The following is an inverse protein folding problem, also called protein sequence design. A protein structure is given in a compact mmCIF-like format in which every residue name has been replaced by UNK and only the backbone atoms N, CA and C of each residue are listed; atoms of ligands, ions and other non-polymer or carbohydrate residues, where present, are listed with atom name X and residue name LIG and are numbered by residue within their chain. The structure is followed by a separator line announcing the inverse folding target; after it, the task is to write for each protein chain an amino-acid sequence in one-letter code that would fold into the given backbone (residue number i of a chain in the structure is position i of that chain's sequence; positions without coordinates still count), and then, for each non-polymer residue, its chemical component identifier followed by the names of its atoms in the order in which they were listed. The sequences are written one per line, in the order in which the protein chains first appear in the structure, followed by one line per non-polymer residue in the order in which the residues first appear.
data_IF_578234615402
#
_entry.id   IF_578234615402
#
_cell.length_a   1.000
_cell.length_b   1.000
_cell.length_c   1.000
_cell.angle_alpha   90.00
_cell.angle_beta   90.00
_cell.angle_gamma   90.00
#
_symmetry.space_group_name_H-M   'P 1'
#
loop_
_entity.id
_entity.type
_entity.pdbx_description
1 polymer ?
#
# COMPACT_ATOMS: atom_id res chain seq x y z
N UNK A 1 -12.81 -12.94 -10.56
CA UNK A 1 -12.14 -11.84 -10.15
C UNK A 1 -11.31 -10.91 -11.13
N UNK A 2 -11.55 -10.08 -12.09
CA UNK A 2 -10.77 -8.89 -12.73
C UNK A 2 -10.10 -8.40 -11.50
N UNK A 3 -8.93 -7.86 -11.77
CA UNK A 3 -8.10 -7.00 -11.11
C UNK A 3 -8.64 -5.93 -12.18
N UNK A 4 -9.04 -4.42 -11.76
CA UNK A 4 -8.70 -2.95 -12.15
C UNK A 4 -7.64 -2.76 -12.85
N UNK A 5 -7.78 -2.39 -13.93
CA UNK A 5 -6.54 -1.40 -14.51
C UNK A 5 -5.81 -0.63 -13.93
N UNK A 6 -4.89 -0.36 -13.66
CA UNK A 6 -4.11 0.84 -13.05
C UNK A 6 -3.35 1.77 -13.92
N UNK A 7 -3.00 3.15 -13.76
CA UNK A 7 -2.70 3.83 -14.72
C UNK A 7 -1.21 4.93 -14.37
N UNK A 8 -0.29 4.35 -15.31
CA UNK A 8 0.96 5.31 -14.95
C UNK A 8 0.82 6.49 -15.53
N UNK A 9 1.61 8.03 -14.58
CA UNK A 9 1.81 8.73 -15.65
C UNK A 9 3.43 9.54 -15.18
N UNK A 10 3.85 9.91 -15.99
CA UNK A 10 5.29 10.41 -16.05
C UNK A 10 5.26 11.90 -15.81
N UNK A 11 6.02 12.63 -14.65
CA UNK A 11 6.82 13.62 -14.85
C UNK A 11 5.45 14.41 -14.59
N UNK A 12 4.56 14.33 -13.39
CA UNK A 12 3.73 14.99 -13.40
C UNK A 12 3.47 16.01 -12.07
N UNK A 13 3.03 17.12 -12.25
CA UNK A 13 3.16 18.20 -11.42
C UNK A 13 2.23 18.10 -10.01
N UNK A 14 2.95 17.97 -8.66
CA UNK A 14 1.81 18.11 -7.93
C UNK A 14 0.68 18.50 -7.82
N UNK A 15 0.70 20.06 -8.23
CA UNK A 15 -0.57 21.00 -8.19
C UNK A 15 -2.06 20.51 -8.73
N UNK A 16 -1.78 19.47 -9.63
CA UNK A 16 -2.86 18.81 -10.38
C UNK A 16 -3.65 18.16 -9.65
N UNK A 17 -3.21 17.46 -8.73
CA UNK A 17 -3.62 16.27 -7.64
C UNK A 17 -4.27 17.59 -6.61
N UNK A 18 -4.25 18.85 -6.98
CA UNK A 18 -5.11 19.50 -5.66
C UNK A 18 -5.94 20.69 -6.50
N UNK A 19 -6.08 20.36 -7.87
CA UNK A 19 -7.26 21.33 -8.34
C UNK A 19 -8.17 20.38 -7.89
N UNK A 20 -9.49 21.76 -7.94
CA UNK A 20 -11.01 21.77 -7.57
C UNK A 20 -11.36 20.39 -8.47
N UNK A 21 -11.19 20.22 -9.72
CA UNK A 21 -11.58 19.27 -10.68
C UNK A 21 -11.37 18.32 -10.05
N UNK A 22 -10.04 17.84 -10.38
CA UNK A 22 -9.32 16.61 -9.70
C UNK A 22 -9.93 16.08 -8.46
N UNK A 23 -10.14 17.01 -7.09
CA UNK A 23 -10.61 16.33 -5.88
C UNK A 23 -12.12 15.70 -6.07
N UNK A 24 -13.02 17.02 -6.85
CA UNK A 24 -14.33 16.54 -7.03
C UNK A 24 -14.44 15.63 -8.17
N UNK A 25 -13.55 14.85 -8.83
CA UNK A 25 -13.48 13.77 -9.76
C UNK A 25 -13.83 12.77 -9.36
N UNK A 26 -12.42 12.69 -8.65
CA UNK A 26 -11.73 10.97 -7.99
C UNK A 26 -11.69 11.13 -6.85
N UNK A 27 -11.14 11.86 -5.82
CA UNK A 27 -11.24 11.82 -4.69
C UNK A 27 -12.42 11.66 -3.71
N UNK A 28 -13.08 12.38 -3.35
CA UNK A 28 -14.63 12.53 -2.88
C UNK A 28 -14.25 13.17 -1.38
N UNK A 29 -13.41 12.13 -0.61
CA UNK A 29 -12.79 12.14 0.24
C UNK A 29 -11.31 11.80 0.58
N UNK A 30 -10.63 12.56 1.02
CA UNK A 30 -8.78 12.08 1.06
C UNK A 30 -7.96 12.52 1.77
N UNK A 31 -6.95 12.47 1.98
CA UNK A 31 -5.85 13.10 1.97
C UNK A 31 -4.49 13.54 1.26
N UNK A 32 -3.87 14.13 0.88
CA UNK A 32 -2.76 14.34 0.58
C UNK A 32 -1.66 14.55 1.49
N UNK A 33 -0.44 12.83 1.48
CA UNK A 33 0.19 13.12 2.45
C UNK A 33 1.40 13.01 1.15
N UNK A 34 2.67 13.45 2.04
CA UNK A 34 3.91 13.74 1.29
C UNK A 34 5.03 13.61 2.85
N UNK A 35 6.08 12.37 2.17
CA UNK A 35 7.31 12.60 2.73
C UNK A 35 8.45 13.51 2.33
N UNK A 36 8.81 13.94 2.84
CA UNK A 36 9.45 15.41 2.18
C UNK A 36 11.18 14.93 2.91
N UNK A 37 12.27 15.31 1.77
CA UNK A 37 13.42 15.68 3.21
C UNK A 37 13.37 17.20 3.59
N UNK A 38 14.89 17.46 4.02
CA UNK A 38 14.61 18.70 4.75
C UNK A 38 14.39 19.78 3.76
N UNK A 39 15.40 19.60 2.74
CA UNK A 39 15.61 20.75 1.87
C UNK A 39 14.51 20.95 1.22
N UNK A 40 13.83 20.15 0.98
CA UNK A 40 12.36 20.32 0.01
C UNK A 40 11.03 20.73 1.10
N UNK A 41 11.38 19.91 2.17
CA UNK A 41 10.36 20.77 3.34
C UNK A 41 10.73 22.22 3.41
N UNK A 42 11.55 22.59 3.80
CA UNK A 42 12.17 24.23 4.35
C UNK A 42 12.00 25.01 3.01
N UNK A 43 11.96 23.88 1.36
CA UNK A 43 11.81 24.98 0.55
C UNK A 43 10.55 25.33 0.14
N UNK A 44 9.42 23.90 0.32
CA UNK A 44 7.86 24.15 0.15
C UNK A 44 7.25 25.11 1.04
N UNK A 45 8.12 25.23 2.34
CA UNK A 45 7.60 25.94 3.42
C UNK A 45 6.19 25.99 3.47
N UNK A 46 5.76 24.53 3.77
CA UNK A 46 4.45 23.72 4.00
C UNK A 46 4.53 23.65 5.39
N UNK A 47 3.21 23.29 6.50
CA UNK A 47 3.42 23.02 7.45
C UNK A 47 3.33 21.43 7.67
N UNK A 48 4.62 21.19 8.51
CA UNK A 48 4.07 19.25 8.03
C UNK A 48 4.99 19.00 9.96
N UNK A 49 5.38 17.71 9.81
CA UNK A 49 5.86 17.53 11.67
C UNK A 49 6.93 16.44 11.18
N UNK A 50 8.73 16.74 12.17
CA UNK A 50 9.27 15.25 11.51
C UNK A 50 8.63 14.09 11.78
N UNK A 51 9.40 13.26 10.98
CA UNK A 51 8.56 12.16 10.87
C UNK A 51 9.36 11.51 11.67
N UNK A 52 8.81 9.95 12.08
CA UNK A 52 8.72 9.52 13.10
C UNK A 52 10.51 8.29 13.12
N UNK A 53 10.04 8.53 12.13
CA UNK A 53 11.73 7.38 11.90
C UNK A 53 12.75 8.03 11.33
N UNK A 54 12.96 9.54 11.94
CA UNK A 54 14.57 10.22 12.13
C UNK A 54 14.99 9.88 13.08
N UNK A 55 16.46 9.56 12.80
CA UNK A 55 17.34 9.14 13.75
C UNK A 55 17.70 10.38 15.04
N UNK A 56 19.33 10.56 15.51
CA UNK A 56 19.26 11.93 15.53
C UNK A 56 19.48 13.00 15.27
N UNK A 57 19.24 13.36 14.05
CA UNK A 57 18.69 14.53 13.58
C UNK A 57 17.71 13.98 12.46
N UNK A 58 16.58 14.89 12.49
CA UNK A 58 15.89 15.34 11.51
C UNK A 58 15.61 15.35 9.58
N UNK A 59 15.39 14.43 9.72
CA UNK A 59 16.06 14.49 7.84
C UNK A 59 15.04 14.46 6.77
N UNK A 60 13.82 14.09 7.72
CA UNK A 60 12.46 13.51 7.09
C UNK A 60 11.34 14.70 7.77
N UNK A 61 10.20 14.87 6.48
CA UNK A 61 9.44 15.69 7.04
C UNK A 61 8.30 14.74 6.65
N UNK A 62 6.69 15.23 7.29
CA UNK A 62 5.23 14.31 6.83
C UNK A 62 4.65 15.49 6.97
N UNK A 63 3.96 15.81 5.42
CA UNK A 63 3.29 17.17 5.35
C UNK A 63 1.91 16.40 4.90
N UNK A 64 1.28 16.78 5.62
CA UNK A 64 -0.63 16.05 5.58
C UNK A 64 -1.42 17.14 4.98
N UNK A 65 -2.06 16.76 4.01
CA UNK A 65 -3.07 17.76 3.52
C UNK A 65 -4.67 17.36 3.07
N UNK A 66 -5.60 18.01 3.96
CA UNK A 66 -6.96 16.97 4.20
C UNK A 66 -7.43 17.96 3.09
N UNK A 67 -7.70 17.48 2.01
CA UNK A 67 -8.06 17.49 0.22
C UNK A 67 -9.27 18.58 0.32
N UNK A 68 -10.15 17.55 1.48
CA UNK A 68 -11.69 18.01 1.54
C UNK A 68 -11.99 19.73 2.18
N UNK A 69 -11.28 19.72 3.37
CA UNK A 69 -10.71 21.41 3.94
C UNK A 69 -10.26 22.21 2.66
N UNK A 70 -9.33 21.58 2.06
CA UNK A 70 -8.58 22.54 0.77
C UNK A 70 -9.71 22.75 -0.43
N UNK A 71 -10.64 22.15 -0.70
CA UNK A 71 -11.82 22.34 -1.66
C UNK A 71 -12.80 23.06 -0.93
N UNK A 72 -13.21 22.94 0.41
CA UNK A 72 -14.22 23.92 0.74
C UNK A 72 -14.43 25.31 0.01
N UNK A 73 -13.18 26.05 0.50
CA UNK A 73 -12.82 27.08 -0.30
C UNK A 73 -11.74 27.64 -0.59
N UNK A 74 -11.73 27.77 -2.24
CA UNK A 74 -10.72 28.00 -2.96
C UNK A 74 -9.71 29.23 -2.91
N UNK A 75 -10.68 30.34 -2.12
CA UNK A 75 -9.98 31.36 -1.60
C UNK A 75 -9.66 31.89 0.06
N UNK A 76 -9.53 30.47 0.44
CA UNK A 76 -8.62 30.59 1.86
C UNK A 76 -7.47 30.37 1.85
N UNK A 77 -6.67 31.05 2.73
CA UNK A 77 -5.03 31.44 3.05
C UNK A 77 -4.83 29.91 2.59
N UNK A 78 -5.36 29.01 3.34
CA UNK A 78 -4.93 27.72 3.02
C UNK A 78 -4.69 27.05 1.82
N UNK A 79 -5.62 27.03 0.84
CA UNK A 79 -5.45 26.61 -0.80
C UNK A 79 -4.69 27.32 -0.99
N UNK A 80 -4.92 28.74 -1.00
CA UNK A 80 -3.46 29.82 -1.65
C UNK A 80 -2.54 29.68 -1.32
N UNK A 81 -1.99 29.27 -0.30
CA UNK A 81 -0.96 28.95 0.75
C UNK A 81 -0.17 27.37 -0.40
N UNK A 82 -0.79 26.33 -0.56
CA UNK A 82 -0.72 25.57 -0.74
C UNK A 82 -0.51 25.60 -2.67
N UNK A 83 -1.59 26.06 -2.58
CA UNK A 83 -1.27 26.03 -4.55
C UNK A 83 -0.20 26.70 -4.81
N UNK A 84 0.11 27.84 -3.92
CA UNK A 84 1.70 28.66 -4.16
C UNK A 84 3.25 28.07 -4.22
N UNK A 85 2.81 27.31 -3.12
CA UNK A 85 4.05 26.30 -2.97
C UNK A 85 4.30 25.60 -3.95
N UNK A 86 3.47 24.41 -4.56
CA UNK A 86 3.75 23.67 -5.55
C UNK A 86 3.27 24.25 -7.28
N UNK A 87 3.01 25.67 -7.36
CA UNK A 87 2.95 26.12 -8.69
C UNK A 87 4.57 26.49 -8.85
N UNK A 88 4.29 27.50 -7.79
CA UNK A 88 5.36 29.02 -8.25
C UNK A 88 7.07 28.55 -7.29
N UNK A 89 6.71 28.19 -5.64
CA UNK A 89 7.79 28.43 -5.33
C UNK A 89 8.63 26.78 -5.03
N UNK A 90 7.96 25.92 -5.04
CA UNK A 90 8.46 24.52 -5.50
C UNK A 90 7.73 23.60 -6.40
N UNK A 91 7.96 23.89 -7.82
CA UNK A 91 6.80 23.06 -8.61
C UNK A 91 7.78 21.56 -8.38
N UNK A 92 7.14 20.32 -8.25
CA UNK A 92 7.61 18.78 -7.50
C UNK A 92 6.78 18.49 -8.33
N UNK A 93 7.57 17.65 -9.66
CA UNK A 93 6.81 16.39 -10.65
C UNK A 93 7.06 15.27 -9.97
N UNK A 94 6.49 13.75 -10.09
CA UNK A 94 6.98 12.69 -9.82
C UNK A 94 6.20 12.01 -10.99
N UNK A 95 6.42 10.55 -11.21
CA UNK A 95 5.85 9.76 -11.90
C UNK A 95 4.71 8.93 -10.48
N UNK A 96 3.32 9.20 -11.39
CA UNK A 96 2.81 8.83 -9.91
C UNK A 96 2.25 7.11 -10.80
N UNK A 97 1.87 6.32 -10.20
CA UNK A 97 0.73 4.91 -10.06
C UNK A 97 -0.65 5.42 -9.57
N UNK A 98 -1.66 5.42 -10.61
CA UNK A 98 -3.07 5.99 -10.30
C UNK A 98 -3.90 4.88 -10.30
N UNK A 99 -4.63 4.87 -9.59
CA UNK A 99 -5.58 3.76 -9.62
C UNK A 99 -7.14 4.50 -9.12
N UNK A 100 -8.25 3.88 -9.69
CA UNK A 100 -9.27 4.45 -9.22
C UNK A 100 -10.67 3.88 -9.48
N UNK A 101 -11.39 3.09 -8.32
CA UNK A 101 -12.69 2.21 -8.05
C UNK A 101 -13.96 2.94 -8.42
N UNK A 102 -14.73 3.01 -9.55
CA UNK A 102 -15.89 3.09 -10.17
C UNK A 102 -16.65 2.25 -9.67
N UNK A 103 -17.89 2.61 -9.14
CA UNK A 103 -18.89 2.18 -8.91
C UNK A 103 -20.26 3.05 -10.00
N UNK A 104 -20.01 2.22 -11.49
CA UNK A 104 -20.48 3.11 -12.58
C UNK A 104 -20.42 3.66 -13.38
N UNK A 105 -19.28 3.91 -13.66
CA UNK A 105 -19.12 4.88 -14.89
C UNK A 105 -17.82 3.93 -16.00
N UNK A 106 -18.19 4.67 -17.26
CA UNK A 106 -16.65 4.29 -18.07
C UNK A 106 -15.34 4.19 -17.40
N UNK A 107 -14.31 3.42 -18.08
CA UNK A 107 -12.88 3.67 -17.29
C UNK A 107 -12.26 4.31 -18.18
N UNK A 108 -12.77 5.46 -19.17
CA UNK A 108 -12.15 6.81 -20.03
C UNK A 108 -11.96 7.56 -19.33
N UNK A 109 -12.21 7.97 -18.33
CA UNK A 109 -12.48 9.28 -17.97
C UNK A 109 -10.97 9.57 -16.96
N UNK A 110 -10.39 8.56 -16.23
CA UNK A 110 -8.96 8.86 -16.00
C UNK A 110 -7.90 9.25 -17.36
N UNK A 111 -8.17 8.29 -18.04
CA UNK A 111 -7.18 8.64 -19.42
C UNK A 111 -7.78 9.88 -20.26
N UNK A 112 -8.75 10.61 -20.30
CA UNK A 112 -9.30 12.12 -20.68
C UNK A 112 -8.61 13.11 -20.08
N UNK A 113 -9.16 12.96 -18.57
CA UNK A 113 -8.43 13.69 -18.05
C UNK A 113 -6.71 14.29 -17.64
N UNK A 114 -6.09 13.15 -17.54
CA UNK A 114 -4.91 12.95 -17.93
C UNK A 114 -4.02 12.64 -19.45
N UNK A 115 -4.66 13.20 -20.43
CA UNK A 115 -4.20 12.78 -21.77
C UNK A 115 -3.23 13.87 -22.00
N UNK A 116 -3.07 15.46 -21.47
CA UNK A 116 -2.36 16.11 -21.89
C UNK A 116 -0.85 15.27 -21.15
N UNK A 117 -0.66 14.57 -20.39
CA UNK A 117 0.14 14.11 -19.63
C UNK A 117 0.97 12.78 -19.97
N UNK A 118 0.75 12.62 -21.24
CA UNK A 118 0.47 10.74 -21.74
C UNK A 118 0.41 9.68 -20.65
N UNK A 119 -0.63 9.18 -20.28
CA UNK A 119 -1.28 9.00 -19.36
C UNK A 119 -0.83 7.25 -20.09
N UNK A 120 -0.71 6.05 -19.45
CA UNK A 120 -0.56 4.72 -19.70
C UNK A 120 -1.55 3.99 -18.72
N UNK A 121 -2.34 3.37 -19.59
CA UNK A 121 -3.08 2.29 -18.96
C UNK A 121 -2.13 0.69 -19.04
N UNK A 122 -2.47 0.21 -17.57
CA UNK A 122 -1.05 -1.52 -17.56
C UNK A 122 -2.55 -1.98 -16.85
N UNK A 123 -2.37 -3.04 -17.22
CA UNK A 123 -2.97 -4.63 -16.47
C UNK A 123 -2.02 -5.16 -15.67
N UNK A 124 -2.30 -5.47 -14.11
CA UNK A 124 -1.90 -6.38 -13.35
C UNK A 124 -1.33 -7.98 -14.25
N UNK A 125 -0.07 -8.04 -13.59
CA UNK A 125 0.86 -9.20 -14.53
C UNK A 125 -0.06 -10.13 -13.64
N UNK A 126 -0.59 -11.07 -14.40
CA UNK A 126 -1.15 -12.61 -13.52
C UNK A 126 -0.17 -13.74 -14.23
N UNK A 127 0.17 -14.31 -13.02
CA UNK A 127 1.30 -15.98 -13.20
C UNK A 127 0.43 -16.66 -12.39
N UNK A 128 -0.12 -18.03 -12.98
CA UNK A 128 -0.65 -19.13 -12.53
C UNK A 128 0.60 -20.35 -12.71
N UNK A 129 0.37 -20.63 -11.90
CA UNK A 129 1.54 -22.21 -11.16
C UNK A 129 0.53 -23.05 -11.15
N UNK A 130 0.78 -24.29 -11.04
CA UNK A 130 1.09 -25.83 -10.51
C UNK A 130 2.04 -25.98 -10.16
N UNK A 131 1.75 -26.51 -8.38
CA UNK A 131 3.01 -27.16 -7.90
C UNK A 131 2.31 -28.44 -8.04
N UNK A 132 3.15 -29.53 -8.01
CA UNK A 132 3.05 -31.22 -8.10
C UNK A 132 3.38 -31.34 -6.18
N UNK A 133 2.88 -32.72 -5.53
CA UNK A 133 3.77 -33.21 -4.97
C UNK A 133 4.21 -32.37 -3.76
N UNK A 134 3.38 -31.14 -3.61
CA UNK A 134 3.88 -29.93 -2.32
C UNK A 134 3.24 -31.29 -1.15
N UNK A 135 4.10 -30.99 -0.03
CA UNK A 135 3.70 -31.30 1.34
C UNK A 135 3.38 -30.09 2.07
N UNK A 136 2.06 -30.08 2.00
CA UNK A 136 1.46 -29.27 2.88
C UNK A 136 1.26 -28.95 4.58
N UNK A 137 1.70 -28.68 5.22
CA UNK A 137 1.09 -28.69 6.76
C UNK A 137 -0.28 -29.13 7.10
N UNK A 138 -0.13 -30.02 8.19
CA UNK A 138 -1.03 -30.18 9.21
C UNK A 138 -1.39 -29.02 9.63
N UNK A 139 -2.92 -28.32 9.79
CA UNK A 139 -3.24 -27.20 11.08
C UNK A 139 -4.36 -27.55 11.53
N UNK A 140 -4.76 -27.13 12.91
CA UNK A 140 -6.14 -26.83 13.34
C UNK A 140 -6.44 -25.44 13.44
N UNK A 141 -7.71 -24.85 13.36
CA UNK A 141 -8.23 -23.84 13.21
C UNK A 141 -7.96 -23.05 14.93
N UNK A 142 -8.55 -23.83 15.66
CA UNK A 142 -8.48 -23.56 17.03
C UNK A 142 -7.09 -23.22 18.26
N UNK A 143 -5.97 -23.80 16.79
CA UNK A 143 -4.82 -24.00 17.57
C UNK A 143 -3.62 -22.93 17.06
N UNK A 144 -3.84 -21.78 17.11
CA UNK A 144 -2.46 -20.71 16.53
C UNK A 144 -1.31 -21.77 16.79
N UNK A 145 -1.16 -21.84 17.92
CA UNK A 145 0.29 -22.11 18.46
C UNK A 145 0.82 -23.47 18.14
N UNK A 146 0.09 -24.24 16.98
CA UNK A 146 -0.15 -25.68 16.66
C UNK A 146 -0.30 -26.32 17.57
N UNK A 147 0.02 -27.94 17.85
CA UNK A 147 0.16 -29.14 18.76
C UNK A 147 0.83 -29.51 18.44
N UNK A 148 2.02 -30.57 19.38
CA UNK A 148 3.32 -31.00 19.47
C UNK A 148 2.78 -32.55 18.12
N UNK A 149 3.44 -32.87 17.21
CA UNK A 149 3.19 -33.75 16.75
C UNK A 149 1.66 -34.27 16.23
N UNK A 150 1.32 -32.97 16.11
CA UNK A 150 -0.54 -33.51 15.82
C UNK A 150 -0.50 -32.42 14.88
N UNK A 151 -0.05 -30.70 15.05
CA UNK A 151 -0.39 -29.66 13.99
C UNK A 151 0.27 -28.64 13.72
N UNK A 152 1.09 -27.82 12.74
CA UNK A 152 1.91 -27.23 12.49
C UNK A 152 1.20 -25.51 13.53
N UNK A 153 2.24 -24.83 14.09
CA UNK A 153 1.90 -23.32 14.17
C UNK A 153 1.43 -22.65 12.99
N UNK A 154 0.55 -21.43 13.46
CA UNK A 154 0.66 -20.75 12.60
C UNK A 154 2.21 -20.01 11.85
N UNK A 155 3.01 -19.96 13.30
CA UNK A 155 4.56 -18.83 12.40
C UNK A 155 5.04 -20.27 11.20
N UNK A 156 5.38 -21.26 11.93
CA UNK A 156 5.60 -22.61 10.95
C UNK A 156 4.93 -22.38 9.38
N UNK A 157 3.84 -22.19 9.62
CA UNK A 157 3.22 -22.30 7.94
C UNK A 157 3.49 -20.49 7.35
N UNK A 158 3.72 -19.57 8.11
CA UNK A 158 3.81 -18.36 7.50
C UNK A 158 5.35 -18.28 7.20
N UNK A 159 6.14 -18.89 7.63
CA UNK A 159 7.67 -19.05 7.25
C UNK A 159 8.04 -19.95 6.17
N UNK A 160 6.68 -21.01 5.82
CA UNK A 160 6.34 -22.16 4.82
C UNK A 160 6.38 -21.70 3.46
N UNK A 161 4.94 -20.82 3.68
CA UNK A 161 4.74 -20.47 2.57
C UNK A 161 5.36 -19.12 1.99
N UNK A 162 6.55 -18.44 2.40
CA UNK A 162 7.29 -17.58 2.06
C UNK A 162 8.04 -18.23 0.67
N UNK A 163 8.73 -19.55 1.31
CA UNK A 163 9.08 -20.75 0.46
C UNK A 163 8.83 -20.69 -0.47
N UNK A 164 7.30 -21.53 -0.54
CA UNK A 164 6.70 -21.92 -1.80
C UNK A 164 6.42 -21.04 -3.01
N UNK A 165 6.50 -19.68 -2.44
CA UNK A 165 6.03 -18.45 -3.23
C UNK A 165 7.50 -18.16 -3.51
N UNK A 166 8.81 -18.29 -3.15
CA UNK A 166 10.13 -18.00 -3.38
C UNK A 166 10.59 -19.33 -4.38
N UNK A 167 9.87 -20.20 -4.18
CA UNK A 167 9.67 -21.55 -5.09
C UNK A 167 11.28 -22.47 -4.85
N UNK A 168 11.52 -22.26 -3.45
CA UNK A 168 12.32 -22.74 -2.53
C UNK A 168 12.12 -24.48 -1.85
N UNK A 169 12.53 -25.28 -2.51
CA UNK A 169 11.67 -26.97 -1.50
C UNK A 169 12.08 -26.89 -0.19
N UNK A 170 11.78 -26.36 0.47
CA UNK A 170 11.20 -26.52 1.60
C UNK A 170 10.95 -27.80 1.88
N UNK A 171 11.43 -29.27 2.43
CA UNK A 171 11.19 -30.26 2.85
C UNK A 171 10.94 -30.55 4.51
N UNK A 172 9.68 -29.57 4.26
CA UNK A 172 10.04 -29.41 6.34
C UNK A 172 8.79 -30.49 6.72
N UNK A 173 7.85 -31.14 5.65
CA UNK A 173 6.57 -31.56 6.21
C UNK A 173 6.54 -33.22 5.65
N UNK A 174 6.35 -33.95 5.97
CA UNK A 174 5.84 -35.72 5.45
C UNK A 174 5.35 -35.14 4.17
N UNK A 175 5.06 -36.84 4.24
CA UNK A 175 4.09 -37.24 2.73
C UNK A 175 2.88 -36.12 1.94
N UNK A 176 2.87 -35.98 0.70
CA UNK A 176 1.56 -35.11 0.42
C UNK A 176 0.27 -35.18 0.30
N UNK A 177 -0.17 -34.70 1.41
CA UNK A 177 -1.57 -34.10 1.85
C UNK A 177 -2.44 -32.92 1.19
N UNK A 178 -3.99 -33.32 0.88
CA UNK A 178 -4.65 -32.61 0.51
C UNK A 178 -4.79 -31.51 1.64
N UNK A 179 -4.83 -29.87 1.14
CA UNK A 179 -4.82 -29.07 1.91
C UNK A 179 -6.10 -28.90 2.43
N UNK A 180 -6.77 -28.99 3.92
CA UNK A 180 -8.02 -28.45 4.02
C UNK A 180 -8.12 -27.21 3.87
N UNK A 181 -7.47 -26.96 3.48
CA UNK A 181 -7.49 -24.84 3.82
C UNK A 181 -6.91 -23.77 2.63
N UNK A 182 -7.14 -22.85 2.21
CA UNK A 182 -6.64 -22.09 1.21
C UNK A 182 -5.82 -20.71 1.69
N UNK A 183 -5.06 -19.69 0.92
CA UNK A 183 -4.24 -19.03 1.89
C UNK A 183 -4.55 -18.04 0.89
N UNK A 184 -4.52 -16.62 1.49
CA UNK A 184 -4.57 -15.32 0.23
C UNK A 184 -3.84 -14.65 0.80
N UNK A 185 -2.13 -14.43 0.33
CA UNK A 185 -1.14 -13.38 1.24
C UNK A 185 -1.00 -12.19 0.15
N UNK A 186 -1.37 -11.11 0.66
CA UNK A 186 -1.07 -9.74 -0.12
C UNK A 186 0.53 -9.26 0.40
N UNK A 187 1.04 -8.50 -0.16
CA UNK A 187 2.05 -7.95 -0.04
C UNK A 187 2.17 -6.32 -0.55
N UNK A 188 2.14 -5.41 0.44
CA UNK A 188 1.88 -3.99 -0.29
C UNK A 188 3.17 -3.53 -0.42
N UNK A 189 3.50 -1.81 -0.75
CA UNK A 189 4.31 -1.33 -1.18
C UNK A 189 5.39 -0.94 -0.34
N UNK A 190 6.74 -1.28 -0.58
CA UNK A 190 7.82 -1.17 0.25
C UNK A 190 8.33 0.12 0.44
N UNK A 191 7.63 1.18 -0.38
CA UNK A 191 7.95 2.55 -0.31
C UNK A 191 7.04 3.70 -0.13
N UNK A 192 5.65 2.94 0.75
CA UNK A 192 4.48 3.58 0.90
C UNK A 192 5.15 4.60 2.04
N UNK A 193 4.60 5.75 1.61
CA UNK A 193 4.76 6.83 3.03
C UNK A 193 4.34 6.51 4.58
N UNK A 194 3.04 6.26 4.23
CA UNK A 194 2.02 5.65 5.20
C UNK A 194 1.07 4.51 4.93
N UNK A 195 0.75 3.88 5.93
CA UNK A 195 0.19 2.45 6.05
C UNK A 195 -1.42 2.33 6.96
N UNK A 196 -1.92 1.35 7.14
CA UNK A 196 -2.78 1.52 8.51
C UNK A 196 -3.08 2.72 8.92
N UNK A 197 -4.65 2.91 9.03
CA UNK A 197 -4.61 3.87 9.77
C UNK A 197 -4.20 4.85 9.71
N UNK A 198 -3.63 5.68 8.45
CA UNK A 198 -2.48 6.54 7.89
C UNK A 198 -1.26 6.69 9.43
N UNK A 199 -1.18 5.26 9.54
CA UNK A 199 0.60 5.57 10.50
C UNK A 199 1.65 5.67 9.36
N UNK A 200 2.42 6.43 9.65
CA UNK A 200 3.97 6.28 9.09
C UNK A 200 4.42 5.18 9.11
N UNK A 201 4.96 4.89 7.90
CA UNK A 201 5.51 3.64 7.54
C UNK A 201 7.32 3.82 7.49
N UNK A 202 7.63 2.82 8.02
CA UNK A 202 9.27 2.60 8.29
C UNK A 202 9.97 1.81 6.67
N UNK A 203 9.58 3.01 5.87
CA UNK A 203 9.61 2.13 4.16
C UNK A 203 11.01 1.80 4.11
N UNK A 204 12.33 3.27 4.67
CA UNK A 204 13.35 3.50 4.22
C UNK A 204 14.20 2.16 5.58
N UNK A 205 13.73 1.85 6.40
CA UNK A 205 14.25 0.41 7.31
C UNK A 205 13.96 -0.79 7.00
N UNK A 206 13.37 -0.86 6.03
CA UNK A 206 12.37 -2.51 5.30
C UNK A 206 11.14 -2.54 5.83
N UNK A 207 10.25 -1.34 5.82
CA UNK A 207 8.74 -1.09 5.83
C UNK A 207 8.35 -2.24 5.06
N UNK A 208 7.74 -3.24 5.37
CA UNK A 208 7.32 -4.33 4.35
C UNK A 208 6.34 -4.56 5.25
N UNK A 209 5.12 -4.24 4.58
CA UNK A 209 3.54 -4.76 5.12
C UNK A 209 2.75 -6.46 4.43
N UNK A 210 2.53 -7.04 5.25
CA UNK A 210 2.14 -8.57 4.31
C UNK A 210 1.21 -8.73 5.14
N UNK A 211 -0.19 -9.13 4.78
CA UNK A 211 -1.07 -9.93 5.32
C UNK A 211 -1.43 -11.10 4.67
N UNK A 212 -1.71 -11.97 5.82
CA UNK A 212 -1.91 -13.49 5.44
C UNK A 212 -3.23 -13.82 5.95
N UNK A 213 -4.13 -14.23 4.93
CA UNK A 213 -5.56 -14.75 5.45
C UNK A 213 -5.58 -16.11 5.28
N UNK A 214 -5.52 -17.14 6.23
CA UNK A 214 -5.86 -18.60 6.27
C UNK A 214 -7.26 -18.80 6.42
N UNK A 215 -7.78 -19.64 5.37
CA UNK A 215 -9.30 -19.36 5.65
C UNK A 215 -9.98 -20.85 5.57
N UNK A 216 -9.97 -21.60 6.43
CA UNK A 216 -10.62 -22.83 6.42
C UNK A 216 -11.97 -22.98 6.02
N UNK A 217 -12.26 -24.60 6.05
CA UNK A 217 -13.40 -25.17 5.47
C UNK A 217 -14.88 -24.92 6.67
N UNK A 218 -14.30 -24.78 7.51
CA UNK A 218 -15.70 -24.48 8.69
C UNK A 218 -16.16 -22.59 8.65
N UNK A 219 -15.45 -22.31 7.90
CA UNK A 219 -15.11 -20.52 8.08
C UNK A 219 -14.49 -19.78 9.06
N UNK A 220 -13.51 -20.34 9.74
CA UNK A 220 -12.23 -20.26 10.66
C UNK A 220 -11.47 -19.75 9.95
N UNK A 221 -10.94 -18.10 10.32
CA UNK A 221 -9.60 -17.67 9.40
C UNK A 221 -8.27 -17.27 10.49
N UNK A 222 -7.51 -17.54 10.05
CA UNK A 222 -5.66 -16.90 10.83
C UNK A 222 -5.82 -15.89 9.93
N UNK A 223 -5.44 -14.54 10.56
CA UNK A 223 -5.36 -13.15 9.71
C UNK A 223 -3.55 -13.45 10.58
N UNK A 224 -2.75 -13.22 9.86
CA UNK A 224 -1.17 -12.77 9.93
C UNK A 224 -0.91 -11.90 9.35
N UNK A 225 -0.38 -10.66 10.07
CA UNK A 225 0.06 -9.65 9.70
C UNK A 225 1.86 -9.35 9.87
N UNK A 226 2.38 -9.26 9.27
CA UNK A 226 3.85 -9.00 8.97
C UNK A 226 4.25 -6.98 8.70
N UNK A 227 4.62 -6.50 10.13
CA UNK A 227 5.06 -5.28 10.11
C UNK A 227 6.71 -5.28 10.03
N UNK A 228 7.08 -4.07 9.43
CA UNK A 228 8.57 -3.36 10.03
C UNK A 228 8.81 -3.61 10.88
N UNK A 229 9.96 -3.10 11.76
CA UNK A 229 10.51 -3.55 13.09
C UNK A 229 10.35 -2.23 13.68
N UNK A 230 9.75 -0.96 12.97
CA UNK A 230 9.66 0.35 13.59
C UNK A 230 7.88 0.64 13.37
N UNK A 231 7.31 -0.44 12.73
CA UNK A 231 5.65 0.13 12.08
C UNK A 231 4.95 -0.43 13.13
N UNK A 232 3.48 -0.32 13.50
CA UNK A 232 2.57 -0.17 14.44
C UNK A 232 1.78 -1.23 13.77
N UNK A 233 1.51 -2.24 14.37
CA UNK A 233 0.36 -2.90 13.89
C UNK A 233 -0.82 -3.20 14.19
N UNK A 234 -2.45 -2.54 13.43
CA UNK A 234 -3.22 -2.75 13.83
C UNK A 234 -4.05 -3.84 14.83
N UNK A 235 -4.98 -3.90 15.23
CA UNK A 235 -5.78 -4.88 16.28
C UNK A 235 -6.79 -5.83 15.10
#
# INVERSE_FOLDING_TARGET
MEFGPYYFVKDLPLYELITHEFINTFVKKGKLILSLDKDTYEETGLQGRPSQYSGRKTMRFIVSIDLMDLSSNLESKKYKRVSWAFREKKPLKFDFLLAWHQTGAEGSMMMSYFSGYGIQEHQPKIALSTRRDLRCPVLRSGRLGGEPEAACSARELFAWLGAVFSHADLRYFDEPKLAPWVTLSVQGFADSPVSWRENEHGFQKGGEHLYNFVIFNNRDYWLQMAVGANDDCPP
#
